data_IF_376874000010
#
_entry.id   IF_376874000010
#
_cell.length_a   1.000
_cell.length_b   1.000
_cell.length_c   1.000
_cell.angle_alpha   90.00
_cell.angle_beta   90.00
_cell.angle_gamma   90.00
#
_symmetry.space_group_name_H-M   'P 1'
#
loop_
_entity.id
_entity.type
_entity.pdbx_description
1 polymer ?
#
# COMPACT_ATOMS: atom_id res chain seq x y z
N UNK A 1 -5.80 8.91 -8.66
CA UNK A 1 -6.83 8.29 -8.01
C UNK A 1 -5.96 7.06 -7.94
N UNK A 2 -6.11 6.35 -7.01
CA UNK A 2 -6.11 4.80 -6.83
C UNK A 2 -6.94 4.15 -8.06
N UNK A 3 -6.10 3.10 -8.86
CA UNK A 3 -6.89 2.35 -9.86
C UNK A 3 -7.39 1.31 -9.09
N UNK A 4 -6.49 0.33 -7.87
CA UNK A 4 -6.14 -0.85 -7.43
C UNK A 4 -6.02 -0.43 -6.48
N UNK A 5 -6.22 -1.63 -5.25
CA UNK A 5 -5.88 -1.37 -4.01
C UNK A 5 -5.83 -2.81 -3.75
N UNK A 6 -4.82 -3.55 -3.13
CA UNK A 6 -4.50 -4.79 -2.97
C UNK A 6 -4.19 -4.76 -1.45
N UNK A 7 -4.83 -5.69 -0.78
CA UNK A 7 -4.26 -6.32 1.03
C UNK A 7 -3.75 -8.13 0.89
N UNK A 8 -2.87 -7.90 1.08
CA UNK A 8 -2.14 -9.46 1.40
C UNK A 8 -1.50 -9.49 2.91
N UNK A 9 -1.74 -10.69 3.02
CA UNK A 9 -1.19 -11.34 4.25
C UNK A 9 0.29 -11.41 4.89
N UNK A 10 0.40 -11.70 5.49
CA UNK A 10 1.90 -12.31 6.05
C UNK A 10 2.76 -13.27 5.03
N UNK A 11 1.93 -14.06 4.58
CA UNK A 11 2.08 -14.73 3.88
C UNK A 11 2.39 -14.73 2.15
N UNK A 12 1.88 -13.49 2.00
CA UNK A 12 1.68 -12.57 0.79
C UNK A 12 0.85 -13.47 0.07
N UNK A 13 -0.36 -14.34 0.52
CA UNK A 13 -1.41 -14.26 -0.16
C UNK A 13 -2.29 -13.17 -0.12
N UNK A 14 -3.50 -13.05 -1.09
CA UNK A 14 -4.19 -11.84 -1.21
C UNK A 14 -5.23 -11.96 -0.80
N UNK A 15 -5.81 -11.47 0.33
CA UNK A 15 -7.00 -11.10 1.15
C UNK A 15 -8.02 -10.36 0.73
N UNK A 16 -7.87 -9.23 -0.10
CA UNK A 16 -8.65 -8.38 -0.96
C UNK A 16 -7.83 -8.28 -1.88
N UNK A 17 -8.64 -7.57 -3.18
CA UNK A 17 -8.32 -7.28 -4.17
C UNK A 17 -9.33 -6.16 -5.00
N UNK A 18 -9.10 -4.95 -4.90
CA UNK A 18 -10.56 -3.82 -5.29
C UNK A 18 -10.29 -3.47 -6.65
N UNK A 19 -10.65 -3.28 -7.94
CA UNK A 19 -9.99 -2.43 -8.88
C UNK A 19 -11.39 -1.86 -9.69
N UNK A 20 -10.80 -0.83 -9.72
CA UNK A 20 -12.27 0.09 -10.85
C UNK A 20 -12.51 -0.68 -12.41
N UNK A 21 -11.25 -1.07 -12.95
CA UNK A 21 -11.17 -1.43 -14.15
C UNK A 21 -11.20 -3.22 -13.87
N UNK A 22 -12.66 -4.05 -14.14
CA UNK A 22 -12.46 -5.52 -13.95
C UNK A 22 -11.60 -6.52 -14.95
N UNK A 23 -11.69 -5.07 -16.66
CA UNK A 23 -10.70 -5.93 -17.60
C UNK A 23 -9.24 -5.86 -17.61
N UNK A 24 -8.69 -5.01 -16.54
CA UNK A 24 -7.28 -5.63 -15.86
C UNK A 24 -7.20 -5.58 -14.80
N UNK A 25 -8.17 -6.53 -14.24
CA UNK A 25 -8.01 -7.10 -12.65
C UNK A 25 -6.78 -7.85 -12.81
N UNK A 26 -7.07 -9.16 -13.70
CA UNK A 26 -5.47 -9.91 -13.90
C UNK A 26 -4.11 -9.43 -14.60
N UNK A 27 -4.25 -7.95 -14.95
CA UNK A 27 -3.07 -7.45 -15.02
C UNK A 27 -2.53 -6.75 -13.88
N UNK A 28 -3.41 -6.26 -13.20
CA UNK A 28 -3.44 -5.81 -11.74
C UNK A 28 -3.11 -6.94 -10.95
N UNK A 29 -3.27 -7.83 -10.82
CA UNK A 29 -2.94 -9.37 -10.55
C UNK A 29 -1.10 -9.58 -10.32
N UNK A 30 -0.60 -9.51 -11.78
CA UNK A 30 0.74 -9.50 -12.11
C UNK A 30 1.18 -8.49 -11.36
N UNK A 31 0.99 -7.12 -11.64
CA UNK A 31 1.69 -5.96 -10.85
C UNK A 31 2.05 -6.67 -9.63
N UNK A 32 0.91 -6.72 -8.81
CA UNK A 32 0.80 -6.80 -7.01
C UNK A 32 1.44 -7.92 -7.05
N UNK A 33 1.99 -8.93 -7.50
CA UNK A 33 2.97 -10.21 -7.31
C UNK A 33 4.52 -9.98 -7.46
N UNK A 34 4.34 -9.32 -8.66
CA UNK A 34 5.95 -8.25 -8.77
C UNK A 34 6.13 -7.38 -7.41
N UNK A 35 5.01 -6.81 -7.27
CA UNK A 35 5.32 -5.64 -6.44
C UNK A 35 6.09 -6.54 -4.84
N UNK A 36 5.12 -7.61 -4.72
CA UNK A 36 6.24 -8.63 -3.11
C UNK A 36 7.37 -8.71 -3.24
N UNK A 37 7.96 -8.82 -4.43
CA UNK A 37 9.49 -8.75 -4.30
C UNK A 37 10.16 -7.79 -4.23
N UNK A 38 9.78 -6.36 -4.72
CA UNK A 38 10.30 -5.27 -4.05
C UNK A 38 10.01 -5.01 -2.80
N UNK A 39 8.70 -5.52 -2.01
CA UNK A 39 8.52 -5.45 -0.68
C UNK A 39 9.58 -6.13 0.06
N UNK A 40 9.50 -7.37 -0.10
CA UNK A 40 10.54 -7.76 0.61
C UNK A 40 11.79 -7.75 0.71
N UNK A 41 12.84 -7.22 -0.17
CA UNK A 41 13.92 -6.70 -0.55
C UNK A 41 14.10 -5.51 0.54
N UNK A 42 13.20 -4.72 0.50
CA UNK A 42 12.93 -3.46 0.88
C UNK A 42 12.61 -3.74 2.15
N UNK A 43 12.15 -4.74 3.13
CA UNK A 43 11.78 -5.30 4.52
C UNK A 43 13.19 -5.62 4.82
N UNK A 44 14.16 -6.21 4.06
CA UNK A 44 15.24 -6.97 4.35
C UNK A 44 16.11 -6.40 4.72
N UNK A 45 16.15 -5.19 3.52
CA UNK A 45 17.58 -3.85 3.79
C UNK A 45 17.24 -3.40 5.31
N UNK A 46 16.05 -3.20 5.60
CA UNK A 46 15.79 -2.49 6.72
C UNK A 46 16.02 -2.97 8.13
N UNK A 47 15.91 -4.63 8.12
CA UNK A 47 15.94 -4.89 8.97
C UNK A 47 17.79 -5.52 9.22
N UNK A 48 18.53 -5.28 8.39
CA UNK A 48 20.10 -5.09 8.65
C UNK A 48 20.42 -3.76 8.50
N UNK A 49 20.82 -3.40 10.27
CA UNK A 49 21.84 -1.82 9.95
C UNK A 49 23.32 -2.28 9.52
N UNK A 50 24.12 -3.20 9.28
CA UNK A 50 25.32 -3.82 8.61
C UNK A 50 25.23 -3.04 7.10
N UNK A 51 24.44 -3.12 6.51
CA UNK A 51 25.08 -2.47 5.03
C UNK A 51 24.42 -1.26 4.69
N UNK A 52 24.91 0.31 5.23
CA UNK A 52 24.67 1.48 5.22
C UNK A 52 25.54 1.53 3.63
N UNK A 53 24.73 1.45 2.97
CA UNK A 53 24.41 1.90 1.61
C UNK A 53 25.16 3.16 1.55
N UNK A 54 26.71 3.49 0.99
CA UNK A 54 27.24 5.16 1.29
C UNK A 54 26.45 5.46 -0.36
N UNK A 55 25.43 6.62 0.15
CA UNK A 55 24.99 7.22 -0.88
C UNK A 55 24.44 8.66 -0.18
N UNK A 56 25.35 9.77 -0.77
CA UNK A 56 25.55 10.67 -0.58
C UNK A 56 25.18 11.58 0.95
N UNK A 57 26.41 12.46 1.09
CA UNK A 57 26.48 13.72 2.22
C UNK A 57 24.81 14.50 2.92
N UNK A 58 24.13 14.38 3.31
CA UNK A 58 23.61 15.43 4.27
C UNK A 58 22.18 14.92 4.87
N UNK A 59 22.24 13.91 5.36
CA UNK A 59 20.84 13.17 5.54
C UNK A 59 21.28 13.36 7.28
N UNK A 60 20.54 14.23 8.37
CA UNK A 60 20.72 13.70 9.82
C UNK A 60 20.29 12.81 10.36
N UNK A 61 21.05 11.86 11.13
CA UNK A 61 21.08 10.54 11.69
C UNK A 61 19.38 10.56 12.28
N UNK A 62 18.95 11.53 12.55
CA UNK A 62 17.63 11.07 13.01
C UNK A 62 16.46 11.32 12.11
N UNK A 63 16.71 11.53 10.81
CA UNK A 63 16.09 11.44 9.48
C UNK A 63 15.96 9.98 9.59
N UNK A 64 17.18 8.97 9.62
CA UNK A 64 17.20 7.51 9.13
C UNK A 64 16.80 6.66 10.27
N UNK A 65 16.06 7.26 11.50
CA UNK A 65 15.99 6.52 12.55
C UNK A 65 14.27 6.73 12.34
N UNK A 66 13.86 7.74 11.90
CA UNK A 66 12.49 7.48 11.48
C UNK A 66 11.60 6.78 10.12
N UNK A 67 13.21 6.99 9.20
CA UNK A 67 12.42 5.72 7.91
C UNK A 67 12.47 4.35 8.29
N UNK A 68 13.53 4.27 9.41
CA UNK A 68 13.72 2.80 9.43
C UNK A 68 12.42 2.69 10.46
N UNK A 69 11.41 3.03 10.92
CA UNK A 69 10.33 3.09 11.52
C UNK A 69 8.81 3.19 10.91
N UNK A 70 8.86 3.99 9.61
CA UNK A 70 8.11 4.18 8.66
C UNK A 70 7.83 2.72 8.07
N UNK A 71 6.43 2.30 8.66
CA UNK A 71 6.26 1.14 7.59
C UNK A 71 5.17 1.57 6.22
N UNK A 72 5.79 2.87 5.89
CA UNK A 72 5.36 3.35 4.62
C UNK A 72 6.49 2.93 3.73
N UNK A 73 6.71 1.97 3.08
CA UNK A 73 7.64 2.31 1.89
C UNK A 73 7.69 3.07 1.09
N UNK A 74 7.35 3.94 0.34
CA UNK A 74 6.94 4.59 -0.60
C UNK A 74 6.61 4.08 -1.87
N UNK A 75 7.49 4.71 -2.90
CA UNK A 75 7.20 4.10 -4.35
C UNK A 75 8.01 3.04 -4.29
N UNK A 76 7.26 1.83 -4.82
CA UNK A 76 7.91 0.29 -4.80
C UNK A 76 8.14 0.76 -6.69
N UNK A 77 8.13 0.96 -7.83
CA UNK A 77 8.45 1.01 -8.95
C UNK A 77 7.46 2.18 -9.58
N UNK A 78 7.36 2.14 -10.58
CA UNK A 78 7.16 2.76 -11.92
C UNK A 78 7.04 2.62 -12.75
N UNK A 79 6.20 2.23 -13.51
CA UNK A 79 5.55 2.15 -15.35
C UNK A 79 4.90 2.91 -15.80
N UNK A 80 5.40 3.28 -17.29
CA UNK A 80 4.58 4.62 -17.83
C UNK A 80 3.23 4.62 -17.38
N UNK A 81 2.08 3.74 -17.28
CA UNK A 81 0.74 3.61 -16.81
C UNK A 81 0.73 3.74 -15.25
N UNK A 82 0.90 3.25 -14.78
CA UNK A 82 1.17 2.91 -12.99
C UNK A 82 2.07 3.32 -12.04
N UNK A 83 1.83 3.92 -10.78
CA UNK A 83 2.57 3.82 -9.95
C UNK A 83 2.13 3.04 -9.10
N UNK A 84 3.21 2.38 -8.18
CA UNK A 84 2.92 1.66 -7.33
C UNK A 84 3.53 1.87 -5.96
N UNK A 85 2.71 1.86 -4.92
CA UNK A 85 2.93 2.30 -3.46
C UNK A 85 2.68 0.91 -2.76
N UNK A 86 3.44 1.21 -1.30
CA UNK A 86 3.60 0.04 -0.59
C UNK A 86 3.68 0.56 0.91
N UNK A 87 2.89 -0.22 1.57
CA UNK A 87 2.97 0.00 3.14
C UNK A 87 3.12 -1.67 3.69
N UNK A 88 3.69 -1.65 5.12
CA UNK A 88 3.97 -2.90 5.93
C UNK A 88 3.37 -2.69 7.37
N UNK A 89 2.78 -3.43 7.43
CA UNK A 89 2.85 -3.02 8.94
C UNK A 89 3.14 -3.96 10.17
N UNK A 90 3.38 -3.53 11.66
CA UNK A 90 4.06 -4.48 12.02
C UNK A 90 3.65 -5.85 12.02
N UNK A 91 2.43 -6.22 11.73
CA UNK A 91 1.89 -7.67 11.56
C UNK A 91 2.43 -8.46 10.30
N UNK A 92 3.56 -7.62 10.01
CA UNK A 92 3.55 -8.06 8.05
C UNK A 92 2.30 -8.14 7.23
N UNK A 93 1.26 -7.59 7.51
CA UNK A 93 0.48 -7.46 6.55
C UNK A 93 1.00 -6.40 5.24
N UNK A 94 0.60 -6.75 4.43
CA UNK A 94 1.02 -5.73 3.08
C UNK A 94 -0.17 -4.89 2.50
N UNK A 95 -0.16 -3.64 2.27
CA UNK A 95 -0.71 -2.76 1.39
C UNK A 95 -0.38 -2.65 0.12
N UNK A 96 -0.73 -2.69 -0.97
CA UNK A 96 -0.52 -2.43 -2.05
C UNK A 96 -1.20 -1.36 -2.95
N UNK A 97 -0.99 0.00 -3.57
CA UNK A 97 -1.99 0.62 -3.71
C UNK A 97 -1.47 1.08 -5.13
N UNK A 98 -2.21 1.27 -5.93
CA UNK A 98 -1.80 1.46 -7.80
C UNK A 98 -2.51 2.60 -8.27
N UNK A 99 -1.41 3.60 -8.45
CA UNK A 99 -2.28 5.08 -9.07
C UNK A 99 -1.80 4.76 -10.11
N UNK A 100 -2.64 5.83 -11.25
CA UNK A 100 -2.52 5.84 -12.52
C UNK A 100 -0.98 7.28 -12.37
N UNK A 101 -0.38 6.85 -13.68
CA UNK A 101 0.68 7.52 -13.62
C UNK A 101 0.08 9.31 -14.32
N UNK A 102 -0.85 9.25 -14.85
CA UNK A 102 -1.61 10.15 -15.42
C UNK A 102 -1.83 11.42 -14.29
N UNK A 103 -2.04 10.57 -13.04
CA UNK A 103 -2.53 11.58 -11.84
C UNK A 103 -1.40 12.41 -11.25
N UNK A 104 -0.13 12.83 -11.75
CA UNK A 104 0.56 13.68 -11.45
C UNK A 104 0.67 14.29 -9.79
N UNK A 105 -0.81 15.00 -9.54
CA UNK A 105 -1.10 15.92 -8.64
C UNK A 105 -1.48 14.95 -7.16
N UNK A 106 -1.24 13.72 -7.19
CA UNK A 106 -1.17 12.95 -5.99
C UNK A 106 -0.14 13.39 -5.14
N UNK A 107 -0.05 13.80 -4.31
CA UNK A 107 1.13 14.26 -3.10
C UNK A 107 1.12 13.00 -2.30
N UNK A 108 2.42 12.73 -1.99
CA UNK A 108 3.07 11.68 -0.80
C UNK A 108 2.30 11.89 0.50
N UNK A 109 1.68 13.33 0.55
CA UNK A 109 1.00 13.20 2.06
C UNK A 109 -0.28 11.98 1.75
N UNK A 110 -1.31 12.14 0.82
CA UNK A 110 -2.20 12.35 0.30
C UNK A 110 -2.38 10.40 0.19
N UNK A 111 -1.30 10.00 0.13
CA UNK A 111 -1.18 8.45 -0.29
C UNK A 111 -1.09 7.99 1.18
N UNK A 112 0.12 8.27 1.70
CA UNK A 112 0.00 8.35 3.38
C UNK A 112 -1.43 8.13 3.90
N UNK A 113 -2.29 9.69 3.71
CA UNK A 113 -3.60 9.37 4.25
C UNK A 113 -4.35 8.06 3.98
N UNK A 114 -4.24 7.89 2.81
CA UNK A 114 -5.19 6.77 2.03
C UNK A 114 -4.46 5.42 2.89
N UNK A 115 -3.21 5.23 3.02
CA UNK A 115 -3.16 3.76 4.05
C UNK A 115 -3.17 4.01 5.27
N UNK A 116 -3.20 4.89 5.90
CA UNK A 116 -3.64 4.81 7.54
C UNK A 116 -4.69 4.72 7.28
N UNK A 117 -6.18 5.02 6.50
CA UNK A 117 -7.12 4.74 6.36
C UNK A 117 -7.82 3.75 5.97
N UNK A 118 -6.79 2.70 5.13
CA UNK A 118 -7.26 1.78 4.87
C UNK A 118 -6.68 0.65 6.03
N UNK A 119 -5.38 1.01 6.93
CA UNK A 119 -4.97 0.39 8.03
C UNK A 119 -6.14 0.52 8.82
N UNK A 120 -7.06 1.57 9.38
CA UNK A 120 -7.84 1.64 10.01
C UNK A 120 -8.94 1.24 9.90
N UNK A 121 -9.31 0.64 8.64
CA UNK A 121 -10.35 -0.04 8.31
C UNK A 121 -10.17 -1.57 8.23
N UNK A 122 -8.48 -2.02 7.63
CA UNK A 122 -8.61 -3.19 7.92
C UNK A 122 -8.25 -3.84 9.90
N UNK A 123 -8.23 -2.90 10.83
CA UNK A 123 -7.44 -2.99 12.02
C UNK A 123 -9.50 -2.81 12.68
N UNK A 124 -10.26 -2.15 12.45
CA UNK A 124 -11.72 -2.61 12.56
C UNK A 124 -12.31 -3.36 11.97
N UNK A 125 -11.84 -4.51 11.01
CA UNK A 125 -11.70 -5.70 10.40
C UNK A 125 -11.68 -7.23 11.40
N UNK A 126 -10.59 -6.62 12.02
CA UNK A 126 -9.78 -7.71 12.89
C UNK A 126 -10.81 -7.72 13.77
N UNK A 127 -10.91 -6.42 14.61
CA UNK A 127 -11.86 -6.20 15.68
C UNK A 127 -13.37 -7.00 15.86
N UNK A 128 -13.32 -7.39 14.81
CA UNK A 128 -14.66 -8.10 14.13
C UNK A 128 -14.81 -10.07 14.97
N UNK A 129 -15.39 -10.34 16.26
CA UNK A 129 -14.66 -11.67 16.41
C UNK A 129 -15.69 -12.32 15.36
N UNK A 130 -15.85 -12.26 14.22
CA UNK A 130 -16.16 -13.22 13.41
C UNK A 130 -15.65 -13.56 12.56
N UNK A 131 -14.18 -12.99 12.43
CA UNK A 131 -13.29 -12.59 11.09
C UNK A 131 -12.47 -13.45 11.57
N UNK A 132 -11.80 -13.87 10.23
CA UNK A 132 -10.58 -14.87 11.19
C UNK A 132 -9.42 -14.75 10.43
N UNK A 133 -8.55 -13.85 10.85
CA UNK A 133 -7.47 -13.21 9.83
C UNK A 133 -6.83 -14.62 8.90
N UNK A 134 -6.26 -13.90 7.86
CA UNK A 134 -5.83 -14.99 6.69
C UNK A 134 -6.81 -15.17 5.92
N UNK A 135 -8.17 -15.15 6.25
CA UNK A 135 -9.10 -15.86 5.08
C UNK A 135 -9.41 -14.51 4.46
N UNK A 136 -9.77 -14.77 2.90
CA UNK A 136 -10.42 -13.78 2.12
C UNK A 136 -11.27 -12.67 2.70
N UNK A 137 -11.18 -11.13 2.38
CA UNK A 137 -12.06 -10.60 3.28
C UNK A 137 -13.50 -10.32 2.37
N UNK A 138 -14.50 -10.39 2.95
CA UNK A 138 -15.77 -10.41 2.55
C UNK A 138 -16.57 -9.33 3.28
N UNK A 139 -15.97 -8.62 3.72
CA UNK A 139 -16.63 -7.29 4.82
C UNK A 139 -17.53 -6.43 3.64
N UNK A 140 -18.73 -6.16 3.40
CA UNK A 140 -19.10 -5.07 2.92
C UNK A 140 -18.55 -3.30 3.32
N UNK A 141 -18.37 -3.28 4.36
CA UNK A 141 -18.13 -2.12 5.30
C UNK A 141 -16.30 -1.62 4.97
N UNK A 142 -15.83 -2.81 4.59
CA UNK A 142 -14.21 -2.34 4.10
C UNK A 142 -14.37 -2.52 2.93
N UNK A 143 -15.22 -2.61 1.95
CA UNK A 143 -15.10 -2.74 0.62
C UNK A 143 -15.70 -1.15 0.21
N UNK A 144 -16.45 -0.40 1.36
CA UNK A 144 -17.12 0.58 0.69
C UNK A 144 -16.16 1.61 1.25
N UNK A 145 -14.68 1.39 2.07
CA UNK A 145 -14.24 2.08 2.50
C UNK A 145 -13.10 2.25 1.30
N UNK A 146 -12.60 1.61 0.58
CA UNK A 146 -11.91 1.31 -0.31
C UNK A 146 -12.46 1.68 -1.68
N UNK A 147 -14.02 1.69 -1.77
CA UNK A 147 -14.65 2.43 -3.14
C UNK A 147 -14.37 3.75 -3.21
N UNK A 148 -14.95 4.29 -1.26
CA UNK A 148 -14.70 5.49 -1.36
C UNK A 148 -13.06 5.97 -1.31
N UNK A 149 -12.13 4.86 -1.25
CA UNK A 149 -10.16 5.60 -1.35
C UNK A 149 -10.13 6.02 -3.06
N UNK A 150 -10.98 4.95 -3.57
CA UNK A 150 -10.81 4.54 -5.14
C UNK A 150 -11.65 5.84 -6.25
N UNK A 151 -12.60 6.32 -5.37
CA UNK A 151 -13.71 7.54 -6.11
C UNK A 151 -12.62 8.76 -6.30
N UNK A 152 -13.40 9.61 -6.96
CA UNK A 152 -12.52 10.66 -7.33
C UNK A 152 -13.01 11.75 -5.93
N UNK A 153 -12.12 12.33 -5.67
CA UNK A 153 -11.87 13.65 -4.95
C UNK A 153 -13.27 14.69 -5.22
N UNK A 154 -14.04 14.45 -3.94
CA UNK A 154 -15.06 15.08 -4.84
C UNK A 154 -14.89 16.58 -5.09
N UNK A 155 -15.12 16.88 -6.32
CA UNK A 155 -14.51 18.62 -6.52
C UNK A 155 -15.53 19.40 -5.52
N UNK A 156 -15.13 20.32 -4.63
CA UNK A 156 -15.92 20.81 -3.46
C UNK A 156 -16.98 21.99 -4.46
N UNK A 157 -18.21 21.59 -4.42
CA UNK A 157 -19.17 22.08 -4.68
C UNK A 157 -19.34 23.73 -4.98
N UNK A 158 -18.87 24.92 -5.79
CA UNK A 158 -18.50 25.95 -6.08
C UNK A 158 -19.90 27.11 -5.53
#
# INVERSE_FOLDING_TARGET
MAVCIAVLDRNSTPLALSTNDTAKELSFHYVVHTSIDVIEEKCNISSNPGVAKTSAAGVPANAALDQARDLYLGILYSTEAHKVYGFVTNTKIKFIVIVESSNTNLRDNEIRQMFRKLHIAYTNLLSNPFYIPGTSIESKKFFSVIDGLMAPPASPAN
#
